data_IF_539485314169
#
_entry.id   IF_539485314169
#
_cell.length_a   1.000
_cell.length_b   1.000
_cell.length_c   1.000
_cell.angle_alpha   90.00
_cell.angle_beta   90.00
_cell.angle_gamma   90.00
#
_symmetry.space_group_name_H-M   'P 1'
#
loop_
_entity.id
_entity.type
_entity.pdbx_description
1 polymer ?
#
# COMPACT_ATOMS: atom_id res chain seq x y z
N UNK A 1 26.84 -19.84 15.17
CA UNK A 1 25.73 -20.12 14.52
C UNK A 1 25.37 -18.94 14.99
N UNK A 2 24.53 -17.88 14.02
CA UNK A 2 23.72 -16.69 14.45
C UNK A 2 21.74 -17.12 14.64
N UNK A 3 21.31 -16.35 15.76
CA UNK A 3 19.90 -16.00 15.30
C UNK A 3 19.23 -14.71 14.49
N UNK A 4 18.60 -14.97 13.61
CA UNK A 4 18.04 -13.52 12.72
C UNK A 4 16.57 -13.60 13.07
N UNK A 5 16.13 -12.79 12.84
CA UNK A 5 14.60 -11.95 12.87
C UNK A 5 14.37 -12.01 12.04
N UNK A 6 12.93 -12.21 11.48
CA UNK A 6 12.58 -11.73 10.46
C UNK A 6 11.22 -10.95 10.10
N UNK A 7 10.84 -9.46 10.41
CA UNK A 7 9.87 -9.12 10.62
C UNK A 7 9.08 -8.23 8.83
N UNK A 8 8.11 -8.58 8.41
CA UNK A 8 7.79 -8.28 7.64
C UNK A 8 6.40 -7.97 7.42
N UNK A 9 5.74 -7.39 6.23
CA UNK A 9 4.65 -6.52 5.86
C UNK A 9 4.59 -7.75 3.97
N UNK A 10 3.28 -8.16 4.07
CA UNK A 10 2.90 -8.82 2.48
C UNK A 10 1.83 -8.53 1.95
N UNK A 11 1.11 -7.84 0.63
CA UNK A 11 0.13 -7.89 0.41
C UNK A 11 -0.32 -9.00 -0.17
N UNK A 12 -0.16 -9.57 -1.83
CA UNK A 12 -0.48 -10.79 -2.58
C UNK A 12 0.90 -11.55 -2.02
N UNK A 13 1.58 -11.34 -1.34
CA UNK A 13 2.05 -12.75 -1.00
C UNK A 13 3.88 -12.61 -1.39
N UNK A 14 4.51 -11.85 -2.72
CA UNK A 14 5.57 -11.52 -2.92
C UNK A 14 6.97 -10.90 -1.91
N UNK A 15 6.70 -10.32 -1.02
CA UNK A 15 7.24 -10.27 0.45
C UNK A 15 7.21 -11.86 1.16
N UNK A 16 6.11 -12.43 0.88
CA UNK A 16 6.71 -13.99 2.10
C UNK A 16 7.14 -14.50 1.14
N UNK A 17 7.11 -14.86 -0.20
CA UNK A 17 7.99 -15.51 -0.89
C UNK A 17 9.60 -15.27 -0.87
N UNK A 18 9.76 -13.94 -0.81
CA UNK A 18 10.96 -13.61 -0.60
C UNK A 18 11.56 -13.59 0.56
N UNK A 19 10.47 -13.75 1.91
CA UNK A 19 11.13 -13.84 3.07
C UNK A 19 11.42 -15.31 3.60
N UNK A 20 10.91 -16.21 2.71
CA UNK A 20 10.89 -18.00 2.72
C UNK A 20 12.34 -18.08 2.03
N UNK A 21 12.79 -17.23 0.91
CA UNK A 21 13.71 -17.58 0.06
C UNK A 21 14.79 -16.97 1.40
N UNK A 22 15.00 -16.21 2.01
CA UNK A 22 15.78 -15.72 3.32
C UNK A 22 16.05 -16.89 3.80
N UNK A 23 14.94 -17.16 4.97
CA UNK A 23 14.97 -18.39 5.52
C UNK A 23 15.54 -19.67 5.60
N UNK A 24 15.02 -20.19 4.16
CA UNK A 24 15.76 -21.00 3.97
C UNK A 24 16.92 -21.46 3.79
N UNK A 25 17.71 -20.03 2.63
CA UNK A 25 19.42 -19.78 2.84
C UNK A 25 19.96 -19.73 3.85
N UNK A 26 18.97 -18.80 5.35
CA UNK A 26 19.94 -18.31 6.70
C UNK A 26 20.11 -20.03 7.12
N UNK A 27 18.80 -20.88 6.99
CA UNK A 27 18.54 -22.31 7.56
C UNK A 27 19.58 -22.87 7.29
N UNK A 28 20.21 -23.01 5.64
CA UNK A 28 20.77 -23.71 5.21
C UNK A 28 22.72 -23.30 5.64
N UNK A 29 22.87 -22.13 6.30
CA UNK A 29 23.86 -21.61 6.79
C UNK A 29 23.83 -22.11 8.41
N UNK A 30 22.77 -23.07 8.69
CA UNK A 30 22.62 -23.45 10.25
C UNK A 30 22.42 -22.54 11.26
N UNK A 31 22.29 -21.06 10.85
CA UNK A 31 21.37 -19.94 11.83
C UNK A 31 20.06 -20.72 11.83
N UNK A 32 19.67 -19.95 13.25
CA UNK A 32 18.16 -19.61 13.70
C UNK A 32 17.42 -18.85 13.14
N UNK A 33 16.10 -19.21 12.67
CA UNK A 33 15.22 -17.92 11.88
C UNK A 33 14.02 -17.88 12.57
N UNK A 34 13.68 -16.70 12.95
CA UNK A 34 12.27 -16.58 13.38
C UNK A 34 11.74 -15.28 12.50
N UNK A 35 10.16 -15.71 11.92
CA UNK A 35 9.48 -14.72 11.02
C UNK A 35 8.24 -14.40 11.53
N UNK A 36 8.22 -12.79 11.29
CA UNK A 36 6.81 -12.45 12.04
C UNK A 36 6.17 -11.38 10.65
N UNK A 37 4.61 -11.74 10.40
CA UNK A 37 4.36 -11.03 9.89
C UNK A 37 3.30 -9.71 10.40
N UNK A 38 3.38 -8.43 10.34
CA UNK A 38 2.97 -7.71 10.51
C UNK A 38 1.43 -7.54 10.00
N UNK A 39 0.25 -7.45 10.86
CA UNK A 39 -1.09 -7.31 10.34
C UNK A 39 -1.37 -7.04 11.31
N UNK A 40 -2.86 -6.50 11.49
CA UNK A 40 -3.93 -5.66 12.32
C UNK A 40 -4.37 -7.18 13.29
N UNK A 41 -4.25 -8.46 12.56
CA UNK A 41 -4.20 -9.46 13.89
C UNK A 41 -3.08 -10.25 14.37
N UNK A 42 -2.21 -9.63 13.91
CA UNK A 42 -1.05 -10.36 14.29
C UNK A 42 -0.09 -9.19 15.47
N UNK A 43 0.02 -10.35 16.92
CA UNK A 43 0.26 -8.86 17.54
C UNK A 43 2.32 -9.49 17.62
N UNK A 44 2.72 -8.22 16.86
CA UNK A 44 4.10 -8.17 16.66
C UNK A 44 5.09 -7.31 17.86
N UNK A 45 5.66 -8.15 18.66
CA UNK A 45 6.35 -7.08 19.46
C UNK A 45 6.71 -5.98 19.42
N UNK A 46 6.68 -5.08 20.42
CA UNK A 46 7.11 -3.56 20.10
C UNK A 46 8.44 -3.55 21.25
N UNK A 47 9.79 -4.46 20.64
CA UNK A 47 10.75 -4.32 21.72
C UNK A 47 11.87 -3.94 21.30
N UNK A 48 13.21 -3.58 21.08
CA UNK A 48 14.10 -3.72 20.67
C UNK A 48 14.74 -4.49 19.89
N UNK A 49 15.14 -4.45 18.23
CA UNK A 49 15.07 -5.40 17.29
C UNK A 49 16.46 -5.97 17.83
N UNK A 50 16.69 -7.23 17.57
CA UNK A 50 17.74 -8.38 17.63
C UNK A 50 18.89 -8.03 17.10
N UNK A 51 20.16 -8.84 17.74
CA UNK A 51 21.71 -8.41 17.17
C UNK A 51 21.31 -8.23 15.51
N UNK A 52 20.90 -9.60 14.76
CA UNK A 52 20.72 -9.96 13.32
C UNK A 52 19.20 -9.43 13.16
N UNK A 53 18.65 -8.49 12.43
CA UNK A 53 17.21 -8.43 11.76
C UNK A 53 16.61 -8.08 10.44
N UNK A 54 16.11 -8.71 9.76
CA UNK A 54 15.65 -8.66 8.12
C UNK A 54 14.37 -7.70 8.34
N UNK A 55 14.04 -6.29 7.72
CA UNK A 55 13.41 -5.57 7.63
C UNK A 55 12.40 -6.40 5.85
N UNK A 56 11.22 -6.45 5.85
CA UNK A 56 10.95 -6.56 4.53
C UNK A 56 9.52 -6.47 3.66
N UNK A 57 9.79 -5.68 3.21
CA UNK A 57 7.97 -4.99 3.19
C UNK A 57 7.62 -4.69 1.53
N UNK A 58 6.34 -4.82 0.84
CA UNK A 58 6.38 -4.09 -0.71
C UNK A 58 6.53 -2.93 -0.74
N UNK A 59 6.36 -2.17 -1.58
CA UNK A 59 6.86 -1.31 -2.12
C UNK A 59 5.52 -0.49 -2.44
N UNK A 60 4.93 0.31 -1.60
CA UNK A 60 3.71 1.07 -2.46
C UNK A 60 4.12 2.55 -2.69
N UNK A 61 3.76 2.65 -3.73
CA UNK A 61 3.67 4.42 -4.48
C UNK A 61 4.94 4.89 -3.97
N UNK A 62 6.19 4.11 -3.89
CA UNK A 62 8.02 4.70 -4.03
C UNK A 62 8.12 4.62 -2.26
N UNK A 63 7.03 3.82 -1.55
CA UNK A 63 7.46 4.14 0.16
C UNK A 63 7.27 2.89 0.19
N UNK A 64 7.40 3.04 2.21
CA UNK A 64 7.15 2.00 2.56
C UNK A 64 5.69 1.93 3.38
N UNK A 65 4.70 0.80 3.28
CA UNK A 65 3.48 0.72 3.52
C UNK A 65 3.58 1.25 4.94
N UNK A 66 2.18 2.11 5.43
CA UNK A 66 1.98 2.90 6.47
C UNK A 66 2.17 1.94 7.69
N UNK A 67 1.77 0.53 7.32
CA UNK A 67 1.82 -0.42 8.80
C UNK A 67 2.71 -0.79 9.12
N UNK A 68 3.82 -1.29 8.14
CA UNK A 68 5.64 -1.16 8.01
C UNK A 68 6.15 0.16 8.74
N UNK A 69 5.90 1.50 8.39
CA UNK A 69 5.94 2.67 8.96
C UNK A 69 5.62 2.69 10.29
N UNK A 70 4.08 2.61 10.78
CA UNK A 70 3.72 2.50 11.74
C UNK A 70 4.56 1.64 12.71
N UNK A 71 4.71 0.46 12.40
CA UNK A 71 5.43 -0.76 13.19
C UNK A 71 6.77 0.49 13.80
N UNK A 72 7.46 0.54 12.57
CA UNK A 72 8.91 0.70 12.84
C UNK A 72 8.93 2.10 13.95
N UNK A 73 8.15 3.31 13.71
CA UNK A 73 8.22 4.67 14.39
C UNK A 73 7.84 3.73 15.77
N UNK A 74 6.51 2.68 16.43
CA UNK A 74 7.06 2.49 17.86
C UNK A 74 7.76 1.51 18.50
N UNK A 75 9.33 0.96 17.75
CA UNK A 75 9.79 0.56 17.77
C UNK A 75 11.17 1.54 19.01
N UNK A 76 11.37 1.01 20.44
CA UNK A 76 12.05 1.47 20.98
C UNK A 76 13.05 1.95 20.46
N UNK A 77 14.70 2.63 20.83
CA UNK A 77 15.81 2.60 20.67
C UNK A 77 16.89 1.64 20.85
N UNK A 78 17.38 1.36 19.80
CA UNK A 78 18.32 0.13 19.92
C UNK A 78 19.75 0.02 18.87
N UNK A 79 20.46 -0.72 19.08
CA UNK A 79 21.77 -0.64 18.75
C UNK A 79 22.19 -2.38 17.29
N UNK A 80 20.50 -3.52 17.69
CA UNK A 80 20.92 -4.23 16.67
C UNK A 80 21.37 -4.22 15.10
N UNK A 81 21.86 -4.49 14.24
CA UNK A 81 22.07 -4.78 13.09
C UNK A 81 20.60 -5.11 11.97
N UNK A 82 20.51 -4.10 11.15
CA UNK A 82 19.70 -4.14 10.55
C UNK A 82 19.31 -4.51 8.71
N UNK A 83 19.30 -5.53 8.10
CA UNK A 83 19.21 -5.69 6.88
C UNK A 83 17.68 -5.10 6.08
N UNK A 84 17.46 -4.55 5.34
CA UNK A 84 16.19 -4.21 4.57
C UNK A 84 16.01 -4.67 3.15
N UNK A 85 15.20 -5.20 2.64
CA UNK A 85 14.48 -5.91 2.03
C UNK A 85 12.94 -4.92 1.22
N UNK A 86 13.52 -4.31 0.28
CA UNK A 86 12.15 -3.79 -0.67
C UNK A 86 11.44 -4.83 -1.48
N UNK A 87 10.26 -4.85 -1.81
CA UNK A 87 9.74 -5.94 -2.73
C UNK A 87 8.67 -4.84 -3.60
N UNK A 88 9.65 -4.89 -4.96
CA UNK A 88 9.07 -3.71 -5.94
C UNK A 88 7.99 -4.72 -6.90
N UNK A 89 6.98 -4.27 -7.56
CA UNK A 89 6.36 -4.67 -8.76
C UNK A 89 7.51 -4.99 -9.92
N UNK A 90 7.79 -5.44 -10.35
CA UNK A 90 8.39 -6.03 -11.54
C UNK A 90 7.45 -6.61 -12.82
N UNK A 91 7.84 -6.04 -14.06
CA UNK A 91 7.20 -6.50 -15.40
C UNK A 91 8.46 -7.22 -16.09
N UNK A 92 7.83 -7.77 -17.02
CA UNK A 92 8.40 -8.41 -18.18
C UNK A 92 9.14 -7.60 -19.12
N UNK A 93 10.73 -8.08 -19.48
CA UNK A 93 11.42 -6.90 -20.36
C UNK A 93 12.36 -6.90 -20.54
N UNK A 94 13.31 -6.37 -21.35
CA UNK A 94 14.85 -5.75 -21.14
C UNK A 94 15.29 -4.38 -20.60
N UNK A 95 14.05 -3.47 -20.83
CA UNK A 95 14.51 -2.33 -20.02
C UNK A 95 13.99 -2.30 -18.43
N UNK A 96 14.99 -3.05 -17.74
CA UNK A 96 15.62 -3.31 -15.84
C UNK A 96 14.98 -2.07 -15.25
N UNK A 97 13.78 -1.27 -16.13
CA UNK A 97 12.76 -0.36 -15.28
C UNK A 97 11.89 -1.11 -14.55
N UNK A 98 12.09 -2.86 -13.90
CA UNK A 98 11.52 -3.09 -12.89
C UNK A 98 11.12 -2.24 -12.34
N UNK A 99 9.94 -2.31 -11.66
CA UNK A 99 9.23 -1.02 -10.41
C UNK A 99 10.27 -0.39 -9.66
N UNK A 100 10.20 0.80 -9.61
CA UNK A 100 11.31 2.26 -9.16
C UNK A 100 11.03 1.48 -7.48
N UNK A 101 11.68 1.34 -6.63
CA UNK A 101 11.51 1.18 -4.69
C UNK A 101 11.56 2.86 -4.41
N UNK A 102 12.04 3.74 -5.25
CA UNK A 102 11.22 4.79 -4.95
C UNK A 102 12.68 5.59 -3.48
N UNK A 103 11.70 6.23 -2.81
CA UNK A 103 12.66 6.61 -1.31
C UNK A 103 12.15 5.69 -0.17
N UNK A 104 11.56 4.63 -0.52
CA UNK A 104 11.20 3.65 0.17
C UNK A 104 11.90 3.04 1.47
N UNK A 105 13.54 2.93 0.73
CA UNK A 105 14.72 2.12 2.06
C UNK A 105 15.08 3.31 2.42
N UNK A 106 15.26 4.69 1.72
CA UNK A 106 15.76 5.25 2.59
C UNK A 106 14.45 5.69 3.93
N UNK A 107 13.64 6.07 3.47
CA UNK A 107 12.57 6.06 4.50
C UNK A 107 12.57 5.18 5.99
N UNK A 108 12.71 4.05 5.29
CA UNK A 108 13.06 3.09 6.49
C UNK A 108 14.40 3.25 7.07
N UNK A 109 15.46 3.08 6.81
CA UNK A 109 16.87 3.97 6.96
C UNK A 109 16.94 4.82 7.94
N UNK A 110 16.14 5.80 7.62
CA UNK A 110 16.41 7.18 8.53
C UNK A 110 15.58 7.13 9.96
N UNK A 111 14.56 6.37 9.71
CA UNK A 111 13.48 5.93 11.02
C UNK A 111 14.54 5.00 11.80
N UNK A 112 15.28 3.65 11.34
CA UNK A 112 15.83 2.89 12.00
C UNK A 112 17.19 3.57 12.84
N UNK A 113 17.89 4.34 11.80
CA UNK A 113 19.55 4.91 12.04
C UNK A 113 18.70 6.08 13.55
N UNK A 114 17.81 7.19 13.25
CA UNK A 114 17.41 7.80 14.05
C UNK A 114 17.29 7.12 15.83
N UNK A 115 16.81 5.95 15.67
CA UNK A 115 16.47 4.93 16.94
C UNK A 115 18.05 4.47 17.16
N UNK A 116 18.79 4.41 16.45
CA UNK A 116 20.23 3.94 17.12
C UNK A 116 20.58 2.41 16.22
N UNK A 117 19.59 1.81 15.56
CA UNK A 117 19.95 1.12 14.99
C UNK A 117 20.77 0.62 13.76
N UNK A 118 21.74 0.19 13.51
CA UNK A 118 23.10 0.13 12.39
C UNK A 118 22.45 -0.53 11.47
N UNK A 119 21.92 0.06 10.61
CA UNK A 119 21.21 -0.36 9.03
C UNK A 119 22.67 -0.56 7.91
N UNK A 120 22.67 -1.97 8.14
CA UNK A 120 23.84 -2.86 7.15
C UNK A 120 23.82 -2.15 5.33
N UNK A 121 22.81 -3.17 5.43
CA UNK A 121 22.17 -3.78 3.81
C UNK A 121 20.98 -3.26 3.97
N UNK A 122 20.83 -2.23 2.88
CA UNK A 122 19.43 -2.12 2.08
C UNK A 122 19.64 -2.72 0.49
N UNK A 123 18.66 -3.42 0.12
CA UNK A 123 18.76 -3.85 -0.82
C UNK A 123 16.99 -3.93 -1.83
N UNK A 124 16.69 -3.74 -3.12
CA UNK A 124 15.11 -4.20 -3.48
C UNK A 124 14.93 -5.35 -4.51
N UNK A 125 13.73 -6.33 -4.63
CA UNK A 125 14.12 -7.31 -5.38
C UNK A 125 12.30 -6.75 -6.65
N UNK A 126 12.10 -7.36 -7.63
CA UNK A 126 11.28 -7.54 -8.19
C UNK A 126 10.54 -8.76 -8.37
N UNK A 127 9.03 -8.90 -7.61
CA UNK A 127 8.32 -9.74 -8.09
C UNK A 127 6.89 -9.13 -8.93
N UNK A 128 6.63 -9.81 -9.51
CA UNK A 128 5.05 -9.19 -10.09
C UNK A 128 4.02 -8.35 -9.66
N UNK A 129 3.82 -7.23 -10.85
CA UNK A 129 3.37 -6.12 -10.00
C UNK A 129 1.67 -7.07 -9.63
N UNK A 130 0.91 -6.50 -8.66
CA UNK A 130 -0.25 -6.74 -7.82
C UNK A 130 -1.51 -5.41 -8.03
N UNK A 131 -0.79 -4.30 -8.92
CA UNK A 131 -1.81 -2.90 -9.07
C UNK A 131 -2.61 -3.23 -9.94
N UNK A 132 -3.99 -4.22 -9.54
CA UNK A 132 -5.13 -4.34 -10.92
C UNK A 132 -6.19 -2.86 -10.90
N UNK A 133 -5.49 -1.39 -9.79
CA UNK A 133 -6.49 -1.15 -10.76
C UNK A 133 -6.24 -0.22 -12.21
N UNK A 134 -4.78 -0.27 -12.27
CA UNK A 134 -4.11 0.54 -13.74
C UNK A 134 -3.09 -0.80 -14.47
N UNK A 135 -3.02 -1.59 -13.97
CA UNK A 135 -2.04 -2.83 -14.17
C UNK A 135 -2.81 -4.19 -14.79
N UNK A 136 -3.28 -4.86 -15.90
CA UNK A 136 -3.67 -6.11 -15.48
C UNK A 136 -2.28 -7.25 -15.29
N UNK A 137 -2.66 -8.21 -14.36
CA UNK A 137 -2.16 -9.30 -14.12
C UNK A 137 -1.10 -9.84 -15.02
N UNK A 138 0.14 -10.52 -14.93
CA UNK A 138 0.80 -10.91 -15.82
C UNK A 138 0.64 -12.34 -16.00
N UNK A 139 0.71 -13.11 -16.90
CA UNK A 139 0.08 -14.43 -18.07
C UNK A 139 1.09 -15.13 -16.39
N UNK A 140 1.03 -16.24 -17.03
CA UNK A 140 1.57 -17.49 -16.13
C UNK A 140 3.44 -17.74 -16.31
N UNK A 141 3.64 -17.79 -17.92
CA UNK A 141 4.46 -17.67 -17.85
C UNK A 141 5.50 -16.54 -17.09
N UNK A 142 4.84 -14.93 -17.37
CA UNK A 142 5.85 -13.74 -16.94
C UNK A 142 5.29 -13.74 -15.69
N UNK A 143 4.65 -14.49 -15.01
CA UNK A 143 5.12 -14.63 -13.24
C UNK A 143 5.85 -15.05 -13.10
N UNK A 144 6.54 -16.83 -13.50
CA UNK A 144 7.29 -17.47 -13.54
C UNK A 144 8.66 -17.07 -13.17
N UNK A 145 8.94 -15.97 -15.18
CA UNK A 145 10.01 -15.56 -15.18
C UNK A 145 10.31 -13.99 -14.02
N UNK A 146 9.19 -13.31 -14.06
CA UNK A 146 9.20 -12.45 -13.09
C UNK A 146 9.77 -12.99 -11.70
N UNK A 147 9.19 -14.25 -10.94
CA UNK A 147 9.53 -14.73 -9.88
C UNK A 147 11.14 -14.79 -9.90
N UNK A 148 11.62 -16.08 -10.63
CA UNK A 148 12.74 -16.29 -10.98
C UNK A 148 13.85 -14.78 -10.86
N UNK A 149 13.57 -13.65 -11.39
CA UNK A 149 14.21 -12.64 -11.15
C UNK A 149 14.48 -12.26 -9.86
N UNK A 150 13.39 -11.45 -9.49
CA UNK A 150 12.85 -11.58 -8.21
C UNK A 150 14.04 -12.41 -6.93
N UNK A 151 13.88 -13.89 -7.07
CA UNK A 151 14.79 -14.80 -6.27
C UNK A 151 16.10 -14.54 -6.54
N UNK A 152 16.64 -14.16 -7.97
CA UNK A 152 17.77 -14.03 -7.89
C UNK A 152 18.19 -12.51 -7.13
N UNK A 153 17.76 -11.67 -7.30
CA UNK A 153 17.74 -10.27 -6.65
C UNK A 153 17.75 -10.71 -5.44
N UNK A 154 16.92 -11.36 -4.43
CA UNK A 154 16.69 -11.74 -3.42
C UNK A 154 17.95 -12.32 -2.97
N UNK A 155 18.69 -13.43 -3.49
CA UNK A 155 20.12 -13.67 -3.55
C UNK A 155 21.25 -13.15 -3.55
N UNK A 156 21.21 -12.13 -4.38
CA UNK A 156 22.27 -11.09 -3.98
C UNK A 156 22.10 -10.52 -2.74
N UNK A 157 20.97 -10.28 -2.23
CA UNK A 157 21.13 -9.08 -0.89
C UNK A 157 20.84 -10.34 0.23
N UNK A 158 20.32 -11.73 0.03
CA UNK A 158 21.60 -12.39 1.05
C UNK A 158 22.74 -12.80 1.47
N UNK A 159 23.41 -12.74 -0.26
CA UNK A 159 24.89 -12.86 -0.02
C UNK A 159 25.68 -11.48 0.19
N UNK A 160 25.09 -10.21 0.58
CA UNK A 160 25.85 -9.19 1.27
C UNK A 160 25.37 -8.83 2.51
N UNK A 161 24.07 -9.70 2.65
CA UNK A 161 23.71 -9.90 4.73
C UNK A 161 24.56 -10.61 5.14
N UNK A 162 25.05 -12.01 4.41
CA UNK A 162 26.16 -13.28 4.86
C UNK A 162 27.58 -12.94 5.09
N UNK A 163 27.58 -11.92 3.74
CA UNK A 163 29.14 -11.95 4.02
C UNK A 163 29.82 -10.55 4.84
N UNK A 164 28.20 -10.05 5.65
CA UNK A 164 28.54 -8.76 6.83
C UNK A 164 29.41 -7.30 6.25
N UNK A 165 29.28 -7.17 4.63
CA UNK A 165 29.25 -6.03 3.91
C UNK A 165 28.11 -5.26 4.33
N UNK A 166 28.48 -3.80 4.17
CA UNK A 166 27.91 -2.53 4.26
C UNK A 166 27.45 -2.01 2.72
N UNK A 167 26.05 -2.15 2.74
CA UNK A 167 25.89 -1.60 1.10
C UNK A 167 24.62 -1.64 1.20
N UNK A 168 23.95 -0.04 1.12
CA UNK A 168 22.89 0.89 1.23
C UNK A 168 22.61 1.41 0.01
N UNK A 169 21.43 1.11 -0.17
CA UNK A 169 20.90 1.83 -1.68
C UNK A 169 20.55 3.23 -1.42
N UNK A 170 20.67 3.92 -2.31
CA UNK A 170 20.86 5.40 -2.69
C UNK A 170 19.88 5.55 -4.15
N UNK A 171 18.52 6.49 -3.89
CA UNK A 171 18.29 6.82 -4.72
C UNK A 171 18.67 8.09 -5.58
N UNK A 172 18.58 8.03 -6.96
CA UNK A 172 18.58 9.18 -7.66
C UNK A 172 18.42 10.78 -7.07
N UNK A 173 19.13 11.55 -7.20
CA UNK A 173 18.57 12.80 -6.61
C UNK A 173 16.98 13.21 -7.19
N UNK A 174 16.73 13.68 -8.86
CA UNK A 174 16.08 14.06 -9.06
C UNK A 174 14.94 13.45 -9.42
N UNK A 175 14.81 12.11 -9.71
CA UNK A 175 13.34 11.18 -9.37
C UNK A 175 12.76 11.10 -8.25
N UNK A 176 13.51 11.62 -6.96
CA UNK A 176 13.68 11.66 -5.24
C UNK A 176 12.28 12.44 -4.95
N UNK A 177 12.87 13.91 -5.32
CA UNK A 177 12.25 15.04 -4.61
C UNK A 177 10.31 15.04 -5.03
N UNK A 178 10.56 15.03 -6.43
CA UNK A 178 9.12 15.05 -7.16
C UNK A 178 8.50 13.56 -7.16
N UNK A 179 9.29 12.02 -6.81
CA UNK A 179 8.02 10.99 -6.38
C UNK A 179 8.22 11.50 -4.77
N UNK A 180 8.72 12.03 -4.18
CA UNK A 180 8.68 12.29 -2.51
C UNK A 180 7.38 12.78 -1.77
N UNK A 181 7.13 14.14 -2.92
CA UNK A 181 6.20 14.82 -2.56
C UNK A 181 4.71 13.99 -3.10
N UNK A 182 4.52 13.50 -4.42
CA UNK A 182 3.47 12.90 -4.99
C UNK A 182 3.16 11.37 -3.65
N UNK A 183 3.96 10.90 -3.39
CA UNK A 183 4.38 9.33 -2.85
C UNK A 183 3.59 9.93 -0.96
N UNK A 184 4.06 11.03 -1.22
CA UNK A 184 3.61 11.46 0.36
C UNK A 184 2.34 11.90 0.56
N UNK A 185 1.56 12.53 -0.85
CA UNK A 185 -0.10 12.87 -1.01
C UNK A 185 -0.72 11.68 -0.87
N UNK A 186 -0.29 10.70 -2.47
CA UNK A 186 -0.67 9.15 -2.57
C UNK A 186 -0.87 8.99 -1.30
N UNK A 187 0.04 8.36 -0.37
CA UNK A 187 -0.25 7.79 0.89
C UNK A 187 -1.34 8.86 2.13
N UNK A 188 -1.31 9.91 1.99
CA UNK A 188 -2.30 10.85 2.76
C UNK A 188 -3.21 10.37 2.21
N UNK A 189 -3.92 10.67 0.43
CA UNK A 189 -5.12 10.71 0.60
C UNK A 189 -5.00 9.66 -0.18
N UNK A 190 -4.37 9.20 -1.55
CA UNK A 190 -4.61 8.48 -2.52
C UNK A 190 -5.25 7.08 -2.53
N UNK A 191 -4.20 6.39 -1.72
CA UNK A 191 -4.32 4.80 -1.24
C UNK A 191 -5.24 4.89 -0.59
N UNK A 192 -6.29 6.08 0.38
CA UNK A 192 -7.33 5.82 0.92
C UNK A 192 -8.34 5.86 0.19
N UNK A 193 -8.48 6.77 -0.56
CA UNK A 193 -9.45 7.40 -1.56
C UNK A 193 -9.57 6.23 -2.29
N UNK A 194 -8.37 5.31 -3.13
CA UNK A 194 -8.69 4.19 -4.00
C UNK A 194 -9.23 2.55 -3.25
N UNK A 195 -9.03 2.72 -2.24
CA UNK A 195 -9.75 1.64 -1.02
C UNK A 195 -11.02 2.10 -0.94
N UNK A 196 -11.93 3.16 -0.29
CA UNK A 196 -13.26 3.56 -0.50
C UNK A 196 -13.79 3.00 -2.12
N UNK A 197 -13.00 3.30 -3.19
CA UNK A 197 -13.42 2.51 -4.27
C UNK A 197 -13.93 1.44 -4.97
N UNK A 198 -13.25 0.50 -4.09
CA UNK A 198 -13.39 -1.00 -3.69
C UNK A 198 -14.88 -1.32 -3.87
N UNK A 199 -15.44 -2.10 -4.23
CA UNK A 199 -17.19 -2.73 -4.15
C UNK A 199 -16.87 -4.18 -4.34
N UNK A 200 -17.80 -4.71 -3.81
CA UNK A 200 -18.41 -6.14 -4.44
C UNK A 200 -19.18 -6.21 -4.94
N UNK A 201 -19.57 -7.24 -6.23
CA UNK A 201 -20.38 -7.17 -7.03
C UNK A 201 -21.80 -7.73 -6.46
N UNK A 202 -22.69 -8.45 -7.64
CA UNK A 202 -23.86 -8.46 -7.11
C UNK A 202 -23.26 -10.99 -6.49
N UNK A 203 -22.37 -11.18 -7.23
CA UNK A 203 -22.01 -12.18 -7.53
C UNK A 203 -21.23 -12.69 -5.96
N UNK A 204 -21.12 -11.84 -4.99
CA UNK A 204 -20.53 -11.90 -3.76
C UNK A 204 -21.58 -12.55 -2.66
N UNK A 205 -21.19 -13.55 -2.06
CA UNK A 205 -22.02 -14.81 -1.51
C UNK A 205 -21.57 -14.22 0.47
N UNK A 206 -20.97 -13.07 0.87
CA UNK A 206 -20.98 -13.18 2.02
C UNK A 206 -19.62 -13.66 2.78
N UNK A 207 -19.10 -14.15 2.16
CA UNK A 207 -18.22 -15.45 3.07
C UNK A 207 -17.13 -14.83 3.98
N UNK A 208 -17.22 -13.51 3.60
CA UNK A 208 -16.18 -12.37 4.75
C UNK A 208 -14.82 -12.75 4.61
N UNK A 209 -14.07 -13.50 3.66
CA UNK A 209 -12.95 -14.01 3.59
C UNK A 209 -11.64 -12.78 3.72
N UNK A 210 -12.56 -11.65 2.83
CA UNK A 210 -12.06 -10.58 2.71
C UNK A 210 -11.18 -9.74 3.64
N UNK A 211 -12.72 -9.63 4.61
CA UNK A 211 -12.05 -8.99 6.34
C UNK A 211 -11.04 -9.80 6.44
N UNK A 212 -11.46 -11.02 7.16
CA UNK A 212 -10.65 -11.74 7.82
C UNK A 212 -9.04 -11.84 7.46
N UNK A 213 -8.76 -11.43 6.18
CA UNK A 213 -7.41 -11.65 5.60
C UNK A 213 -6.97 -10.46 5.28
N UNK A 214 -7.57 -9.26 5.94
CA UNK A 214 -6.98 -8.46 5.46
C UNK A 214 -6.05 -7.77 6.27
N UNK A 215 -4.94 -7.73 5.83
CA UNK A 215 -3.25 -7.40 6.49
C UNK A 215 -3.45 -6.19 7.53
N UNK A 216 -4.27 -4.61 6.88
CA UNK A 216 -4.80 -3.80 7.97
C UNK A 216 -6.14 -3.68 8.61
N UNK A 217 -6.62 -4.69 8.73
CA UNK A 217 -7.88 -4.58 9.54
C UNK A 217 -9.23 -3.85 8.94
N UNK A 218 -8.90 -3.69 7.76
CA UNK A 218 -9.77 -2.02 7.22
C UNK A 218 -11.43 -2.43 6.95
N UNK A 219 -11.75 -3.61 6.09
CA UNK A 219 -12.35 -4.30 5.77
C UNK A 219 -13.53 -4.48 6.87
N UNK A 220 -14.72 -3.93 6.76
CA UNK A 220 -16.04 -4.78 7.64
C UNK A 220 -16.98 -4.89 6.58
N UNK A 221 -17.44 -6.08 7.35
CA UNK A 221 -19.14 -6.64 6.52
C UNK A 221 -20.28 -5.95 6.91
N UNK A 222 -20.75 -5.66 6.20
CA UNK A 222 -22.28 -4.69 6.22
C UNK A 222 -23.49 -4.88 6.03
N UNK A 223 -24.93 -4.73 6.39
CA UNK A 223 -25.93 -5.01 5.54
C UNK A 223 -26.22 -6.53 5.95
N UNK A 224 -27.44 -6.54 5.50
CA UNK A 224 -28.24 -7.86 5.97
C UNK A 224 -27.29 -8.98 5.02
N UNK A 225 -27.06 -8.52 3.31
CA UNK A 225 -26.43 -9.65 3.14
C UNK A 225 -24.87 -9.80 2.66
N UNK A 226 -23.99 -9.22 4.21
CA UNK A 226 -23.05 -9.54 4.44
C UNK A 226 -21.82 -8.80 3.57
N UNK A 227 -21.78 -7.50 3.12
CA UNK A 227 -21.35 -7.04 2.09
C UNK A 227 -19.85 -6.44 2.78
N UNK A 228 -18.53 -6.55 2.03
CA UNK A 228 -17.87 -5.81 2.82
C UNK A 228 -17.33 -4.22 2.01
N UNK A 229 -17.02 -3.44 3.28
CA UNK A 229 -16.88 -2.17 3.38
C UNK A 229 -15.70 -1.60 3.59
N UNK A 230 -14.67 -1.00 2.44
CA UNK A 230 -13.43 -0.51 3.24
C UNK A 230 -13.51 0.54 3.60
N UNK A 231 -13.03 0.46 4.94
CA UNK A 231 -12.48 1.70 5.52
C UNK A 231 -11.65 2.60 5.31
N UNK A 232 -11.13 4.15 5.93
CA UNK A 232 -10.40 5.06 5.00
C UNK A 232 -8.90 4.65 5.37
N UNK A 233 -8.49 3.70 6.59
CA UNK A 233 -7.37 3.29 6.73
C UNK A 233 -6.97 1.72 5.59
N UNK A 234 -7.17 1.83 4.18
CA UNK A 234 -6.51 1.01 3.25
C UNK A 234 -5.75 1.59 2.85
N UNK A 235 -4.43 0.12 2.58
CA UNK A 235 -2.98 0.71 2.51
C UNK A 235 -3.06 0.35 0.20
N UNK A 236 -4.27 0.19 -0.01
CA UNK A 236 -4.41 -0.15 -1.73
C UNK A 236 -3.16 -1.73 -1.40
N UNK A 237 -3.35 -2.41 -0.60
CA UNK A 237 -2.58 -4.01 -1.12
C UNK A 237 -2.95 -4.85 -2.12
N UNK A 238 -4.14 -4.46 -2.62
CA UNK A 238 -4.73 -5.40 -3.31
C UNK A 238 -5.03 -6.97 -2.90
N UNK A 239 -4.64 -7.32 -1.83
CA UNK A 239 -5.06 -8.50 -1.48
C UNK A 239 -6.42 -8.91 -1.69
N UNK A 240 -7.54 -8.25 -0.83
CA UNK A 240 -8.43 -8.98 -1.01
C UNK A 240 -9.46 -9.02 -2.30
N UNK A 241 -9.14 -7.96 -3.70
CA UNK A 241 -9.44 -8.39 -4.89
C UNK A 241 -8.79 -9.49 -5.45
N UNK A 242 -7.78 -9.74 -4.86
CA UNK A 242 -7.30 -11.23 -5.66
C UNK A 242 -7.27 -12.29 -4.64
N UNK A 243 -7.82 -12.72 -3.55
CA UNK A 243 -8.09 -13.54 -2.94
C UNK A 243 -9.77 -13.93 -2.61
N UNK A 244 -10.51 -12.94 -3.95
CA UNK A 244 -11.56 -13.21 -3.61
C UNK A 244 -12.30 -14.55 -4.49
N UNK A 245 -12.36 -15.52 -3.49
CA UNK A 245 -13.19 -17.02 -4.34
C UNK A 245 -14.17 -16.68 -5.39
N UNK A 246 -14.93 -15.90 -5.54
CA UNK A 246 -16.33 -15.93 -6.14
C UNK A 246 -15.84 -14.16 -7.02
N UNK A 247 -14.56 -14.25 -7.33
CA UNK A 247 -14.12 -12.95 -8.08
C UNK A 247 -14.98 -11.90 -8.05
N UNK A 248 -15.23 -11.65 -7.52
CA UNK A 248 -16.43 -10.17 -6.95
C UNK A 248 -16.03 -8.86 -6.54
N UNK A 249 -14.91 -8.89 -6.07
CA UNK A 249 -14.22 -7.76 -5.77
C UNK A 249 -13.80 -6.82 -6.62
N UNK A 250 -14.26 -5.50 -6.92
CA UNK A 250 -13.70 -4.74 -8.10
C UNK A 250 -13.56 -3.75 -7.90
N UNK A 251 -12.90 -2.69 -8.65
CA UNK A 251 -12.65 -1.53 -8.73
C UNK A 251 -13.85 -0.64 -9.33
N UNK A 252 -14.32 0.22 -8.67
CA UNK A 252 -15.66 1.14 -9.28
C UNK A 252 -15.21 2.65 -10.04
N UNK A 253 -14.72 2.52 -10.86
CA UNK A 253 -14.74 3.57 -11.77
C UNK A 253 -15.76 4.20 -11.70
N UNK A 254 -17.03 4.27 -11.34
CA UNK A 254 -18.37 5.32 -11.52
C UNK A 254 -18.34 6.16 -9.89
N UNK A 255 -17.36 4.94 -8.67
CA UNK A 255 -17.31 5.70 -7.49
C UNK A 255 -16.24 6.69 -7.60
N UNK A 256 -15.39 6.71 -8.05
CA UNK A 256 -14.35 7.65 -8.70
C UNK A 256 -15.07 8.77 -9.59
N UNK A 257 -15.56 8.60 -10.79
CA UNK A 257 -16.04 9.23 -11.52
C UNK A 257 -17.03 10.63 -11.03
N UNK A 258 -17.95 9.73 -10.34
CA UNK A 258 -18.83 10.73 -9.63
C UNK A 258 -18.38 11.50 -7.82
N UNK A 259 -17.56 10.57 -7.39
CA UNK A 259 -16.78 11.18 -6.49
C UNK A 259 -15.65 12.60 -7.06
N UNK A 260 -15.23 12.35 -8.11
CA UNK A 260 -14.36 13.36 -8.74
C UNK A 260 -15.42 14.80 -8.88
N UNK A 261 -16.04 14.31 -9.92
CA UNK A 261 -17.30 15.30 -10.38
C UNK A 261 -18.14 16.27 -9.72
N UNK A 262 -18.33 15.42 -8.26
CA UNK A 262 -19.18 16.25 -7.54
C UNK A 262 -18.25 17.01 -6.15
N UNK A 263 -16.54 16.09 -6.39
CA UNK A 263 -15.51 17.49 -5.33
C UNK A 263 -15.17 18.22 -6.42
N UNK A 264 -15.31 18.11 -7.59
CA UNK A 264 -14.88 19.30 -8.60
C UNK A 264 -15.97 20.64 -8.65
N UNK A 265 -17.63 19.72 -8.44
CA UNK A 265 -18.81 21.04 -8.44
C UNK A 265 -19.07 21.74 -6.99
N UNK A 266 -18.24 20.70 -6.15
CA UNK A 266 -18.18 21.94 -4.56
C UNK A 266 -17.26 22.95 -4.24
N UNK A 267 -15.84 22.23 -5.13
CA UNK A 267 -14.90 23.16 -5.35
C UNK A 267 -15.21 24.61 -5.48
N UNK A 268 -15.73 24.77 -6.91
CA UNK A 268 -16.38 25.64 -8.30
C UNK A 268 -17.42 26.30 -7.42
N UNK A 269 -18.22 25.66 -6.89
CA UNK A 269 -19.52 26.07 -6.10
C UNK A 269 -19.07 27.40 -4.46
N UNK A 270 -17.97 26.52 -4.03
CA UNK A 270 -17.37 27.39 -3.11
C UNK A 270 -16.97 28.57 -3.26
N UNK A 271 -15.63 28.62 -4.52
CA UNK A 271 -14.70 29.69 -5.24
C UNK A 271 -16.08 30.75 -5.54
N UNK A 272 -17.04 30.38 -6.07
CA UNK A 272 -17.91 31.34 -7.01
C UNK A 272 -18.83 31.84 -5.93
N UNK A 273 -19.26 31.19 -4.96
CA UNK A 273 -19.48 32.01 -3.77
C UNK A 273 -18.78 33.08 -3.20
N UNK A 274 -17.44 32.30 -2.75
CA UNK A 274 -16.55 33.65 -2.34
C UNK A 274 -16.18 34.50 -3.54
N UNK A 275 -16.23 34.42 -4.22
CA UNK A 275 -15.88 35.44 -5.45
C UNK A 275 -17.43 36.39 -5.41
N UNK A 276 -18.26 35.92 -5.21
CA UNK A 276 -19.31 37.07 -4.76
C UNK A 276 -19.90 37.47 -3.74
N UNK A 277 -18.65 37.25 -2.78
CA UNK A 277 -18.96 38.18 -1.30
C UNK A 277 -17.83 38.76 -1.27
N UNK A 278 -16.67 38.44 -1.79
CA UNK A 278 -15.43 39.13 -1.56
C UNK A 278 -15.33 40.49 -1.91
N UNK A 279 -16.32 41.16 -3.34
CA UNK A 279 -16.43 42.44 -2.86
C UNK A 279 -16.88 43.60 -1.84
N UNK A 280 -17.17 42.99 -1.19
CA UNK A 280 -18.27 42.90 -0.22
C UNK A 280 -17.86 43.02 1.10
N UNK A 281 -16.73 42.75 1.57
CA UNK A 281 -15.82 42.30 2.10
C UNK A 281 -14.89 43.39 2.61
N UNK A 282 -15.18 44.26 3.97
CA UNK A 282 -13.91 45.49 4.03
C UNK A 282 -12.61 44.94 4.42
N UNK A 283 -12.13 44.36 3.46
CA UNK A 283 -11.04 43.87 3.43
C UNK A 283 -9.89 44.07 2.11
N UNK A 284 -8.56 44.51 2.44
CA UNK A 284 -7.74 45.30 1.40
C UNK A 284 -6.39 44.79 1.49
N UNK A 285 -5.84 45.24 0.37
CA UNK A 285 -3.93 44.81 0.64
C UNK A 285 -3.39 43.17 0.45
N UNK A 286 -2.78 43.12 1.62
CA UNK A 286 -2.26 41.86 2.17
C UNK A 286 -3.53 40.81 3.00
N UNK A 287 -4.28 41.79 3.44
CA UNK A 287 -5.41 40.75 4.49
C UNK A 287 -6.61 40.13 3.15
N UNK A 288 -6.82 40.96 1.88
CA UNK A 288 -7.18 40.53 0.87
C UNK A 288 -6.80 39.51 0.89
N UNK A 289 -5.48 39.23 -0.03
CA UNK A 289 -4.72 38.16 -0.61
C UNK A 289 -4.95 37.13 0.29
N UNK A 290 -4.75 37.15 1.60
CA UNK A 290 -4.85 35.83 2.42
C UNK A 290 -5.87 35.11 2.54
N UNK A 291 -7.21 36.24 2.60
CA UNK A 291 -8.51 35.57 2.57
C UNK A 291 -8.94 35.11 1.34
N UNK A 292 -8.25 35.64 0.37
CA UNK A 292 -8.37 34.90 -1.28
C UNK A 292 -7.88 32.84 -0.91
N UNK A 293 -6.37 32.79 -0.58
CA UNK A 293 -5.81 31.82 -0.32
C UNK A 293 -6.38 30.79 0.92
N UNK A 294 -6.98 31.59 1.70
CA UNK A 294 -7.95 30.47 2.59
C UNK A 294 -8.59 30.19 2.46
N UNK A 295 -9.54 30.97 1.36
CA UNK A 295 -11.08 30.45 0.88
C UNK A 295 -10.89 29.65 -0.15
N UNK A 296 -9.81 28.91 -0.82
CA UNK A 296 -9.41 28.30 -2.10
C UNK A 296 -8.90 27.05 -1.28
N UNK A 297 -8.07 27.17 -0.07
CA UNK A 297 -7.73 25.81 0.65
C UNK A 297 -9.06 25.43 1.62
N UNK A 298 -9.81 26.60 2.31
CA UNK A 298 -11.07 25.78 3.12
C UNK A 298 -11.90 25.14 1.90
N UNK A 299 -12.27 26.06 0.85
CA UNK A 299 -13.15 25.06 -0.75
C UNK A 299 -12.50 23.34 -0.85
N UNK A 300 -11.47 23.56 -1.51
CA UNK A 300 -10.94 22.82 -1.89
C UNK A 300 -10.61 21.12 -0.27
N UNK A 301 -10.64 21.87 1.34
CA UNK A 301 -10.83 20.74 2.09
C UNK A 301 -12.03 20.61 2.19
N UNK A 302 -13.42 21.14 2.29
CA UNK A 302 -14.50 20.81 2.64
C UNK A 302 -14.99 20.25 1.95
N UNK A 303 -14.42 20.34 0.20
CA UNK A 303 -15.34 19.66 -0.72
C UNK A 303 -14.28 18.26 -0.41
N UNK A 304 -13.67 18.12 -0.28
CA UNK A 304 -12.82 16.67 -0.29
C UNK A 304 -13.43 15.70 1.19
N UNK A 305 -13.54 16.75 1.87
CA UNK A 305 -14.36 16.25 3.09
C UNK A 305 -15.58 15.72 2.83
N UNK A 306 -16.83 16.71 2.46
CA UNK A 306 -17.96 16.50 2.13
C UNK A 306 -17.92 15.44 1.10
N UNK A 307 -17.46 15.61 -0.17
CA UNK A 307 -17.28 15.00 -1.31
C UNK A 307 -16.92 13.27 -0.74
N UNK A 308 -15.97 12.96 -0.42
CA UNK A 308 -15.33 11.73 -0.04
C UNK A 308 -15.96 11.21 1.12
N UNK A 309 -16.84 11.78 2.02
CA UNK A 309 -17.58 11.13 3.07
C UNK A 309 -18.86 11.15 2.74
N UNK A 310 -18.81 11.93 2.47
CA UNK A 310 -21.03 12.17 2.26
C UNK A 310 -21.86 11.76 1.14
N UNK A 311 -21.31 11.75 -0.12
CA UNK A 311 -21.24 11.17 -1.42
C UNK A 311 -20.95 9.81 -1.36
N UNK A 312 -19.87 9.62 -0.95
CA UNK A 312 -19.69 8.84 -1.33
C UNK A 312 -20.70 7.16 -0.16
N UNK A 313 -21.31 7.98 0.85
CA UNK A 313 -21.77 7.17 1.82
C UNK A 313 -23.44 7.05 1.24
N UNK A 314 -23.38 7.78 0.42
CA UNK A 314 -25.00 8.18 -0.37
C UNK A 314 -24.97 7.52 -1.29
N UNK A 315 -23.65 7.43 -2.49
CA UNK A 315 -23.80 6.19 -3.50
C UNK A 315 -23.11 4.50 -2.67
N UNK A 316 -22.75 4.73 -1.68
CA UNK A 316 -22.88 3.03 -1.23
C UNK A 316 -23.95 2.81 -0.57
N UNK A 317 -24.94 3.45 0.34
CA UNK A 317 -25.91 3.26 0.93
C UNK A 317 -27.09 3.18 -0.66
N UNK A 318 -27.00 3.44 -1.86
CA UNK A 318 -27.84 3.69 -3.20
C UNK A 318 -27.09 1.94 -3.51
N UNK A 319 -26.14 1.46 -3.34
CA UNK A 319 -25.64 -0.04 -3.87
C UNK A 319 -26.35 -1.23 -3.14
N UNK A 320 -27.20 -0.95 -1.76
CA UNK A 320 -28.08 -1.66 -1.44
C UNK A 320 -28.92 -2.09 -2.66
N UNK A 321 -29.34 -1.44 -3.57
CA UNK A 321 -30.27 -1.72 -4.44
C UNK A 321 -29.15 -2.53 -6.03
N UNK A 322 -30.11 -3.71 -6.11
CA UNK A 322 -28.98 -4.60 -6.92
C UNK A 322 -29.10 -4.26 -8.20
N UNK A 323 -29.72 -2.98 -9.00
CA UNK A 323 -29.12 -2.49 -10.24
C UNK A 323 -28.28 -1.48 -10.52
N UNK A 324 -28.52 -0.59 -8.98
CA UNK A 324 -27.83 0.58 -9.04
C UNK A 324 -25.86 -0.33 -8.60
N UNK A 325 -25.82 -1.55 -7.47
CA UNK A 325 -24.61 -2.24 -7.63
C UNK A 325 -24.22 -2.89 -8.84
N UNK A 326 -24.81 -3.34 -9.87
CA UNK A 326 -24.70 -3.64 -10.92
C UNK A 326 -24.37 -2.50 -11.67
N UNK A 327 -24.33 -1.34 -11.75
CA UNK A 327 -23.62 -0.05 -12.41
C UNK A 327 -22.45 0.16 -11.70
N UNK A 328 -22.60 0.44 -10.70
CA UNK A 328 -21.16 0.61 -9.35
C UNK A 328 -20.49 -0.50 -10.00
N UNK A 329 -20.51 -1.88 -9.97
CA UNK A 329 -19.72 -2.79 -9.84
C UNK A 329 -18.89 -2.89 -11.30
N UNK A 330 -19.33 -2.29 -12.44
CA UNK A 330 -18.65 -2.30 -14.01
C UNK A 330 -17.30 -1.80 -13.91
N UNK A 331 -16.63 -3.00 -14.01
CA UNK A 331 -15.05 -2.31 -13.95
C UNK A 331 -14.29 -2.77 -14.67
N UNK A 332 -12.87 -2.55 -15.32
CA UNK A 332 -11.90 -3.30 -16.44
C UNK A 332 -11.69 -4.66 -15.37
N UNK A 333 -11.45 -4.43 -13.81
CA UNK A 333 -11.08 -5.27 -13.24
C UNK A 333 -11.45 -6.79 -13.36
N UNK A 334 -13.06 -6.77 -13.85
CA UNK A 334 -13.90 -8.16 -13.82
C UNK A 334 -13.14 -8.74 -14.98
N UNK A 335 -12.55 -8.42 -16.24
CA UNK A 335 -11.87 -9.32 -16.76
C UNK A 335 -10.25 -9.79 -16.59
N UNK A 336 -9.92 -9.13 -15.32
CA UNK A 336 -8.50 -9.54 -15.14
C UNK A 336 -8.84 -10.41 -14.35
N UNK A 337 -7.48 -11.52 -14.61
CA UNK A 337 -7.10 -12.50 -14.12
C UNK A 337 -7.24 -12.42 -12.37
N UNK A 338 -6.97 -13.14 -11.40
CA UNK A 338 -6.17 -12.81 -10.24
C UNK A 338 -4.49 -13.23 -9.73
N UNK A 339 -4.30 -12.37 -9.27
CA UNK A 339 -2.94 -12.76 -8.92
C UNK A 339 -2.53 -12.54 -7.38
N UNK A 340 -1.78 -14.00 -6.76
CA UNK A 340 -0.97 -14.14 -5.53
C UNK A 340 0.04 -14.97 -5.87
N UNK A 341 1.21 -14.59 -4.95
CA UNK A 341 2.26 -15.69 -5.02
C UNK A 341 2.15 -16.44 -4.87
N UNK A 342 2.82 -17.59 -5.86
CA UNK A 342 2.89 -18.73 -5.84
C UNK A 342 3.10 -19.29 -4.75
N UNK A 343 2.13 -20.21 -4.24
CA UNK A 343 2.22 -20.73 -2.71
C UNK A 343 1.87 -20.18 -1.76
N UNK A 344 1.81 -18.69 -1.82
CA UNK A 344 0.39 -17.87 -0.96
C UNK A 344 -0.56 -18.25 -0.45
N UNK A 345 -1.00 -18.44 0.85
CA UNK A 345 -2.08 -18.53 1.31
C UNK A 345 -2.47 -17.67 2.61
N UNK A 346 -3.01 -17.08 2.94
CA UNK A 346 -3.28 -15.74 3.68
C UNK A 346 -3.74 -16.52 4.72
N UNK A 347 -3.11 -15.99 6.11
CA UNK A 347 -3.74 -16.63 7.18
C UNK A 347 -3.32 -17.86 7.49
N UNK A 348 -2.25 -18.37 6.78
CA UNK A 348 -1.58 -19.79 7.16
C UNK A 348 -0.04 -19.30 7.42
N UNK A 349 0.05 -18.90 8.87
CA UNK A 349 1.38 -19.02 9.35
C UNK A 349 1.86 -20.22 9.36
N UNK A 350 2.42 -20.91 8.90
CA UNK A 350 3.64 -22.00 9.37
C UNK A 350 3.63 -22.18 10.20
#
# INVERSE_FOLDING_TARGET
>A
MAHYDIIYYTGTGNTAHAVDVIQRALQQKRNTVSAVCITAHTAVPIKPLGENTVIAFPVYSWMAPLSMRRYLRHLPKGKGRIYVLAVRGGMPGKDEAGGYGGGALEEVEHILVRKGYDVCVTADAGYPDNWMQFIPPLGKDDVTATCSKGDRETGVFIDKLLSGSRSVYRAKALPKTLTGIIAVLFRAIGARALGTCFIADVNCNGCSLCEKHCPTGTIVMTGKDKRPRWRFSCEACNRCINICPMHSIQFSLPFIIIGSVATGLMIWGGIAGYNALAPHLPITGMAAALANIGAVIAAVVLAHVLGFTAIYRFCFMLTGITSVRRFFSKSHTQSYGRYVSPGFKPGKTK
#
